data_IF_067405869615
#
_entry.id   IF_067405869615
#
_cell.length_a   1.000
_cell.length_b   1.000
_cell.length_c   1.000
_cell.angle_alpha   90.00
_cell.angle_beta   90.00
_cell.angle_gamma   90.00
#
_symmetry.space_group_name_H-M   'P 1'
#
loop_
_entity.id
_entity.type
_entity.pdbx_description
1 polymer ?
#
# COMPACT_ATOMS: atom_id res chain seq x y z
N UNK A 1 -8.51 6.50 -11.97
CA UNK A 1 -9.84 5.93 -10.82
C UNK A 1 -8.97 4.78 -9.77
N UNK A 2 -9.72 5.11 -8.55
CA UNK A 2 -9.80 4.78 -7.04
C UNK A 2 -9.95 3.55 -6.78
N UNK A 3 -8.65 2.28 -6.55
CA UNK A 3 -9.36 1.16 -6.18
C UNK A 3 -9.22 1.34 -4.43
N UNK A 4 -9.45 0.68 -3.84
CA UNK A 4 -10.47 0.32 -2.43
C UNK A 4 -10.28 -0.86 -2.10
N UNK A 5 -9.07 -1.47 -1.02
CA UNK A 5 -9.32 -3.21 -0.66
C UNK A 5 -9.91 -3.02 1.12
N UNK A 6 -10.42 -3.89 1.80
CA UNK A 6 -11.21 -3.86 3.06
C UNK A 6 -9.99 -4.72 3.73
N UNK A 7 -10.11 -4.27 5.10
CA UNK A 7 -8.82 -5.37 5.64
C UNK A 7 -9.33 -5.28 7.55
N UNK A 8 -9.07 -6.18 8.00
CA UNK A 8 -9.71 -6.30 9.06
C UNK A 8 -7.85 -6.24 10.19
N UNK A 9 -8.06 -5.17 11.67
CA UNK A 9 -6.88 -5.63 12.10
C UNK A 9 -6.38 -6.89 12.50
N UNK A 10 -5.41 -7.66 12.34
CA UNK A 10 -4.87 -8.63 12.76
C UNK A 10 -4.38 -8.76 14.23
N UNK A 11 -4.43 -9.50 15.04
CA UNK A 11 -4.09 -9.88 16.82
C UNK A 11 -2.21 -9.24 16.26
N UNK A 12 -1.78 -10.11 15.56
CA UNK A 12 -0.32 -9.83 15.50
C UNK A 12 0.19 -7.90 15.16
N UNK A 13 -0.29 -7.32 15.05
CA UNK A 13 -0.07 -6.13 14.01
C UNK A 13 -0.12 -5.49 15.36
N UNK A 14 -0.59 -5.37 16.63
CA UNK A 14 -0.72 -4.28 17.70
C UNK A 14 0.33 -4.65 18.15
N UNK A 15 1.05 -3.25 18.99
CA UNK A 15 1.65 -2.84 19.55
C UNK A 15 1.55 -3.34 21.06
N UNK A 16 2.65 -3.07 21.94
CA UNK A 16 2.29 -2.94 23.51
C UNK A 16 1.80 -1.91 24.08
N UNK A 17 1.01 -0.85 23.34
CA UNK A 17 0.68 0.09 23.48
C UNK A 17 -1.07 -0.31 23.12
N UNK A 18 -0.57 -1.40 22.63
CA UNK A 18 -3.00 -1.43 22.24
C UNK A 18 -3.21 -1.09 21.42
N UNK A 19 -2.52 -0.60 20.29
CA UNK A 19 -2.80 0.08 18.90
C UNK A 19 -1.77 -0.72 17.79
N UNK A 20 -2.27 -0.55 16.38
CA UNK A 20 -1.64 -0.89 15.18
C UNK A 20 0.41 -0.66 14.95
N UNK A 21 0.41 -1.36 15.22
CA UNK A 21 2.08 -0.92 15.16
C UNK A 21 2.76 0.06 13.89
N UNK A 22 3.14 0.89 14.07
CA UNK A 22 3.49 1.91 12.60
C UNK A 22 4.07 1.06 11.37
N UNK A 23 4.45 -0.03 11.45
CA UNK A 23 4.91 -0.99 10.56
C UNK A 23 3.94 -1.67 9.67
N UNK A 24 2.99 -2.18 10.22
CA UNK A 24 1.70 -2.52 9.40
C UNK A 24 0.89 -1.79 8.81
N UNK A 25 1.06 0.10 8.84
CA UNK A 25 0.38 0.09 7.88
C UNK A 25 0.84 -0.02 6.18
N UNK A 26 2.19 0.47 6.38
CA UNK A 26 2.63 0.64 4.94
C UNK A 26 2.51 -1.11 4.41
N UNK A 27 2.48 -2.11 5.23
CA UNK A 27 2.29 -3.22 5.02
C UNK A 27 1.07 -3.04 4.27
N UNK A 28 -0.41 -2.67 4.68
CA UNK A 28 -1.30 -2.99 4.20
C UNK A 28 -1.71 -1.86 3.02
N UNK A 29 -0.74 -0.78 2.67
CA UNK A 29 -0.54 -0.18 2.11
C UNK A 29 0.48 -0.72 0.54
N UNK A 30 1.22 -1.64 0.98
CA UNK A 30 2.19 -2.22 -0.36
C UNK A 30 0.91 -3.12 -0.41
N UNK A 31 0.23 -4.13 0.00
CA UNK A 31 -0.78 -5.31 -0.40
C UNK A 31 -1.96 -4.58 -1.41
N UNK A 32 -2.41 -3.54 -0.90
CA UNK A 32 -3.72 -2.97 -2.06
C UNK A 32 -2.79 -2.23 -2.80
N UNK A 33 -1.79 -1.81 -3.49
CA UNK A 33 -0.98 -1.24 -4.19
C UNK A 33 -0.78 -2.50 -4.92
N UNK A 34 -0.18 -3.66 -4.92
CA UNK A 34 0.44 -4.82 -5.40
C UNK A 34 -1.20 -5.52 -5.92
N UNK A 35 -2.10 -5.25 -5.67
CA UNK A 35 -3.57 -6.03 -5.87
C UNK A 35 -3.85 -4.91 -6.82
N UNK A 36 -3.45 -3.30 -6.90
CA UNK A 36 -4.31 -2.34 -7.83
C UNK A 36 -3.50 -2.39 -9.06
N UNK A 37 -2.11 -2.95 -8.83
CA UNK A 37 -1.08 -3.29 -10.47
C UNK A 37 -1.77 -4.43 -10.80
N UNK A 38 -1.97 -5.42 -10.43
CA UNK A 38 -2.18 -6.52 -11.51
C UNK A 38 -3.56 -6.32 -11.64
N UNK A 39 -4.49 -5.89 -10.94
CA UNK A 39 -6.11 -5.88 -11.61
C UNK A 39 -6.32 -4.75 -12.36
N UNK A 40 -5.80 -3.68 -11.97
CA UNK A 40 -6.43 -2.59 -12.65
C UNK A 40 -5.62 -2.42 -13.87
N UNK A 41 -3.96 -2.24 -13.27
CA UNK A 41 -2.87 -1.86 -14.51
C UNK A 41 -2.61 -3.20 -15.71
N UNK A 42 -2.67 -4.27 -15.22
CA UNK A 42 -2.78 -5.50 -16.12
C UNK A 42 -1.50 -6.10 -15.45
N UNK A 43 -0.76 -5.75 -15.16
CA UNK A 43 0.68 -6.10 -14.88
C UNK A 43 0.95 -7.11 -13.06
N UNK A 44 1.99 -8.18 -13.30
CA UNK A 44 2.28 -8.93 -12.12
C UNK A 44 3.36 -8.53 -11.62
N UNK A 45 3.80 -8.02 -10.42
CA UNK A 45 5.05 -7.40 -9.37
C UNK A 45 5.99 -8.61 -9.41
N UNK A 46 5.71 -10.07 -9.23
CA UNK A 46 6.06 -10.77 -9.12
C UNK A 46 6.76 -11.46 -10.42
N UNK A 47 6.36 -11.66 -11.73
CA UNK A 47 6.41 -11.81 -13.25
C UNK A 47 7.78 -10.69 -13.82
N UNK A 48 7.31 -9.30 -13.52
CA UNK A 48 8.18 -8.70 -13.31
C UNK A 48 9.57 -8.58 -13.23
N UNK A 49 9.43 -9.55 -11.72
CA UNK A 49 11.07 -9.35 -10.99
C UNK A 49 11.71 -10.63 -11.45
N UNK A 50 11.12 -11.90 -11.63
CA UNK A 50 11.65 -13.07 -12.72
C UNK A 50 12.37 -12.63 -14.11
N UNK A 51 11.18 -11.52 -14.82
CA UNK A 51 11.43 -11.16 -15.89
C UNK A 51 12.94 -10.15 -15.93
N UNK A 52 13.29 -9.68 -14.60
CA UNK A 52 14.51 -8.87 -14.16
C UNK A 52 14.69 -7.25 -14.31
N UNK A 53 12.66 -7.01 -13.92
CA UNK A 53 12.59 -5.81 -13.93
C UNK A 53 12.10 -5.55 -12.37
N UNK A 54 12.92 -4.65 -11.59
CA UNK A 54 12.80 -4.65 -10.33
C UNK A 54 11.87 -3.35 -9.83
N UNK A 55 10.51 -3.34 -9.59
CA UNK A 55 9.87 -1.79 -9.33
C UNK A 55 10.38 -1.48 -7.89
N UNK A 56 11.38 -0.95 -7.61
CA UNK A 56 11.82 -0.17 -6.09
C UNK A 56 11.68 0.50 -5.64
N UNK A 57 10.71 0.50 -4.84
CA UNK A 57 10.33 1.48 -3.49
C UNK A 57 11.33 2.35 -3.61
N UNK A 58 11.16 4.04 -4.15
CA UNK A 58 12.45 4.48 -4.37
C UNK A 58 12.35 5.80 -2.70
N UNK A 59 10.68 6.33 -2.43
CA UNK A 59 10.47 7.07 -1.62
C UNK A 59 9.16 6.82 -1.20
N UNK A 60 8.54 6.91 0.21
CA UNK A 60 7.31 7.27 0.71
C UNK A 60 7.17 8.07 2.18
N UNK A 61 6.02 8.80 2.37
CA UNK A 61 5.51 9.42 3.13
C UNK A 61 4.65 8.91 3.72
N UNK A 62 4.22 9.43 5.01
CA UNK A 62 3.20 8.86 6.00
C UNK A 62 2.46 9.57 6.89
N UNK A 63 1.59 9.99 7.05
CA UNK A 63 0.91 10.59 8.16
C UNK A 63 0.19 10.04 8.93
N UNK A 64 0.04 9.65 10.22
CA UNK A 64 -0.32 8.97 10.94
C UNK A 64 -1.38 10.18 11.91
N UNK A 65 -2.86 9.87 11.52
CA UNK A 65 -3.86 10.83 12.20
C UNK A 65 -4.50 10.22 13.02
N UNK A 66 -4.90 8.77 13.18
CA UNK A 66 -5.72 8.28 13.68
C UNK A 66 -5.06 6.64 13.95
N UNK A 67 -5.35 5.97 15.12
CA UNK A 67 -4.72 4.79 15.46
C UNK A 67 -6.05 3.74 15.47
N UNK A 68 -5.77 3.08 14.58
CA UNK A 68 -6.45 1.40 14.15
C UNK A 68 -6.07 0.65 15.66
N UNK A 69 -6.79 -0.15 16.07
CA UNK A 69 -6.94 -1.38 17.16
C UNK A 69 -7.57 -2.61 16.51
N UNK A 70 -7.28 -3.52 17.10
CA UNK A 70 -7.46 -5.30 17.53
C UNK A 70 -9.09 -5.22 16.53
N UNK A 71 -9.21 -5.92 15.53
CA UNK A 71 -10.66 -6.14 14.90
C UNK A 71 -11.28 -5.12 14.30
N UNK A 72 -10.64 -3.76 14.01
CA UNK A 72 -10.83 -2.72 13.50
C UNK A 72 -11.26 -2.99 11.96
N UNK A 73 -11.86 -2.85 11.16
CA UNK A 73 -12.33 -2.86 9.85
C UNK A 73 -11.91 -1.70 9.44
N UNK A 74 -10.89 -1.56 8.05
CA UNK A 74 -10.22 -0.17 7.43
C UNK A 74 -10.49 -0.14 5.95
N UNK A 75 -10.06 0.70 5.18
CA UNK A 75 -9.96 0.41 4.08
C UNK A 75 -9.08 1.40 3.83
N UNK A 76 -8.28 0.38 2.42
CA UNK A 76 -7.08 0.62 1.74
C UNK A 76 -7.07 1.33 0.71
N UNK A 77 -7.31 2.55 0.27
CA UNK A 77 -7.30 3.33 -1.24
C UNK A 77 -6.00 3.33 -1.66
N UNK A 78 -5.87 3.23 -2.80
CA UNK A 78 -5.29 3.30 -4.45
C UNK A 78 -5.39 3.88 -5.10
N UNK A 79 -4.17 4.98 -5.68
CA UNK A 79 -4.52 5.87 -7.32
C UNK A 79 -3.60 6.16 -7.90
N UNK A 80 -2.83 5.87 -8.92
CA UNK A 80 -1.43 6.20 -9.80
C UNK A 80 -1.77 7.34 -10.16
N UNK A 81 -0.72 7.97 -10.54
CA UNK A 81 -0.16 9.02 -10.98
C UNK A 81 1.11 9.07 -11.35
N UNK A 82 0.90 9.74 -13.05
CA UNK A 82 2.40 9.84 -13.81
C UNK A 82 3.78 10.40 -12.67
N UNK A 83 4.55 10.29 -13.00
CA UNK A 83 5.67 11.15 -13.35
C UNK A 83 6.03 12.72 -13.84
N UNK A 84 5.67 13.92 -12.85
CA UNK A 84 5.76 15.14 -13.78
C UNK A 84 6.41 15.77 -14.61
N UNK A 85 7.88 15.06 -14.12
CA UNK A 85 8.77 15.32 -15.24
C UNK A 85 9.30 13.85 -16.26
N UNK A 86 8.36 12.90 -16.35
CA UNK A 86 7.98 12.77 -17.27
C UNK A 86 8.78 10.70 -17.37
N UNK A 87 9.60 10.91 -16.14
CA UNK A 87 10.51 10.15 -15.63
C UNK A 87 9.52 8.44 -15.61
N UNK A 88 10.24 7.55 -15.83
CA UNK A 88 9.54 6.36 -15.60
C UNK A 88 9.63 5.55 -13.77
N UNK A 89 8.55 6.32 -13.27
CA UNK A 89 8.19 6.41 -12.08
C UNK A 89 6.56 6.34 -12.54
N UNK A 90 6.52 5.76 -10.97
CA UNK A 90 4.95 5.10 -10.72
C UNK A 90 4.53 6.19 -9.54
N UNK A 91 3.44 7.16 -9.04
CA UNK A 91 3.22 7.95 -7.85
C UNK A 91 2.01 7.13 -7.64
N UNK A 92 1.96 6.84 -6.31
CA UNK A 92 0.87 6.15 -5.72
C UNK A 92 0.42 7.39 -4.53
N UNK A 93 -0.45 7.49 -4.51
CA UNK A 93 -1.29 8.19 -2.96
C UNK A 93 -2.60 7.27 -2.41
N UNK A 94 -1.87 7.07 -1.62
CA UNK A 94 -2.85 6.31 -0.78
C UNK A 94 -3.18 6.84 0.70
N UNK A 95 -4.26 5.80 1.00
CA UNK A 95 -4.94 6.64 2.94
C UNK A 95 -5.57 5.33 3.39
N UNK A 96 -5.65 5.28 4.84
CA UNK A 96 -6.28 4.48 5.65
C UNK A 96 -7.09 5.56 6.44
#
# INVERSE_FOLDING_TARGET
MEYSKNYTVADGHIDVQGIMDGLYYPFYMEECRHDYIREVLGFDFVEQAENGVFMVLSEYSIKFIRSLKKDDNFDVTCAVFTDAKGLPRLHFKQSI
#
